data_IF_577633363964
#
_entry.id   IF_577633363964
#
_cell.length_a   1.000
_cell.length_b   1.000
_cell.length_c   1.000
_cell.angle_alpha   90.00
_cell.angle_beta   90.00
_cell.angle_gamma   90.00
#
_symmetry.space_group_name_H-M   'P 1'
#
loop_
_entity.id
_entity.type
_entity.pdbx_description
1 polymer ?
#
# COMPACT_ATOMS: atom_id res chain seq x y z
N UNK A 1 8.44 -8.73 -6.88
CA UNK A 1 7.62 -8.64 -5.42
C UNK A 1 8.33 -7.40 -4.90
N UNK A 2 9.74 -7.36 -5.12
CA UNK A 2 10.20 -5.75 -4.70
C UNK A 2 9.22 -4.84 -5.11
N UNK A 3 8.81 -5.01 -6.66
CA UNK A 3 8.40 -3.74 -7.56
C UNK A 3 7.26 -3.23 -6.38
N UNK A 4 6.27 -4.43 -6.05
CA UNK A 4 4.63 -3.77 -5.78
C UNK A 4 5.19 -2.76 -4.64
N UNK A 5 5.90 -3.17 -3.70
CA UNK A 5 6.20 -2.13 -2.30
C UNK A 5 6.84 -1.28 -2.44
N UNK A 6 8.26 -0.50 -4.09
CA UNK A 6 8.35 0.30 -4.68
C UNK A 6 7.11 1.29 -4.72
N UNK A 7 6.35 0.34 -5.76
CA UNK A 7 5.08 1.11 -6.32
C UNK A 7 3.94 1.71 -5.24
N UNK A 8 3.73 1.16 -4.07
CA UNK A 8 3.00 1.59 -3.04
C UNK A 8 3.61 2.61 -2.01
N UNK A 9 5.05 2.12 -1.61
CA UNK A 9 5.38 3.55 -1.07
C UNK A 9 5.88 4.73 -1.86
N UNK A 10 5.86 4.79 -2.94
CA UNK A 10 5.92 6.01 -4.12
C UNK A 10 4.49 6.88 -3.94
N UNK A 11 3.59 6.20 -3.58
CA UNK A 11 2.28 6.75 -3.83
C UNK A 11 2.20 7.89 -2.55
N UNK A 12 1.67 9.06 -3.08
CA UNK A 12 1.24 10.27 -1.91
C UNK A 12 -0.16 9.69 -0.75
N UNK A 13 0.55 9.52 0.58
CA UNK A 13 -0.50 9.21 1.32
C UNK A 13 -0.80 10.31 2.07
N UNK A 14 -2.59 10.31 1.74
CA UNK A 14 -3.12 11.33 2.36
C UNK A 14 -4.00 11.11 4.05
N UNK A 15 -3.53 9.92 4.61
CA UNK A 15 -3.79 9.50 5.33
C UNK A 15 -3.40 8.24 6.38
N UNK A 16 -3.03 8.17 7.38
CA UNK A 16 -2.32 6.99 8.20
C UNK A 16 -3.07 7.18 9.79
N UNK A 17 -3.03 5.73 9.89
CA UNK A 17 -3.09 5.39 11.00
C UNK A 17 -1.78 4.28 11.74
N UNK A 18 -1.26 4.34 12.61
CA UNK A 18 -0.41 3.14 13.81
C UNK A 18 -0.57 3.16 15.25
N UNK A 19 -1.01 2.32 15.28
CA UNK A 19 -1.47 2.07 16.72
C UNK A 19 -0.90 0.79 17.48
N UNK A 20 -0.05 0.60 18.78
CA UNK A 20 0.25 -0.11 19.19
C UNK A 20 1.34 -1.01 18.59
N UNK A 21 2.40 -0.43 17.97
CA UNK A 21 3.33 -0.93 16.91
C UNK A 21 2.52 -1.82 15.97
N UNK A 22 1.24 -1.44 15.33
CA UNK A 22 0.90 -2.08 14.26
C UNK A 22 0.19 -1.18 13.26
N UNK A 23 0.20 -1.40 12.00
CA UNK A 23 -0.28 -0.51 11.07
C UNK A 23 -1.87 -0.47 11.42
N UNK A 24 -2.64 0.29 11.25
CA UNK A 24 -4.03 -0.06 11.00
C UNK A 24 -4.54 0.12 9.63
N UNK A 25 -3.83 1.31 9.01
CA UNK A 25 -4.09 1.52 7.82
C UNK A 25 -3.44 2.71 6.96
N UNK A 26 -3.24 2.48 5.56
CA UNK A 26 -2.43 3.65 5.03
C UNK A 26 -3.29 3.99 3.38
N UNK A 27 -3.66 5.45 3.83
CA UNK A 27 -4.85 5.51 2.74
C UNK A 27 -3.73 6.13 1.71
N UNK A 28 -4.16 6.38 0.05
CA UNK A 28 -4.37 7.08 -0.58
C UNK A 28 -5.37 7.58 -1.35
N UNK A 29 -5.11 8.41 -1.99
CA UNK A 29 -6.41 8.90 -2.84
C UNK A 29 -6.84 8.06 -4.21
N UNK A 30 -8.06 7.32 -4.40
CA UNK A 30 -8.68 6.90 -5.26
C UNK A 30 -8.44 7.48 -6.70
N UNK A 31 -7.27 7.73 -6.84
CA UNK A 31 -7.98 8.61 -8.45
C UNK A 31 -7.04 7.38 -9.82
N UNK A 32 -6.87 8.18 -10.95
CA UNK A 32 -6.55 7.07 -11.86
C UNK A 32 -5.60 7.02 -12.45
N UNK A 33 -4.43 7.91 -11.84
CA UNK A 33 -2.85 7.89 -11.79
C UNK A 33 -2.46 6.90 -10.91
N UNK A 34 -2.98 6.71 -9.24
CA UNK A 34 -2.85 5.82 -8.56
C UNK A 34 -3.16 4.60 -8.73
N UNK A 35 -4.38 4.18 -9.53
CA UNK A 35 -5.09 2.95 -9.78
C UNK A 35 -4.19 2.24 -10.93
N UNK A 36 -3.83 3.23 -11.93
CA UNK A 36 -2.95 2.94 -13.11
C UNK A 36 -1.34 2.16 -12.65
N UNK A 37 -0.62 2.89 -11.58
CA UNK A 37 0.77 2.57 -11.11
C UNK A 37 0.14 1.39 -10.59
N UNK A 38 -0.95 1.13 -9.94
CA UNK A 38 -0.73 -0.08 -8.98
C UNK A 38 -1.47 -1.37 -9.74
N UNK A 39 -1.93 -1.10 -10.90
CA UNK A 39 -2.55 -2.01 -11.82
C UNK A 39 -1.19 -2.64 -12.42
N UNK A 40 -0.23 -1.54 -13.27
CA UNK A 40 0.89 -1.89 -14.02
C UNK A 40 2.19 -2.35 -12.52
N UNK A 41 1.53 -2.66 -12.18
CA UNK A 41 2.68 -3.38 -11.31
C UNK A 41 2.04 -4.43 -10.45
N UNK A 42 1.29 -5.30 -11.33
CA UNK A 42 0.57 -6.59 -11.03
C UNK A 42 -0.33 -6.18 -9.83
N UNK A 43 -0.79 -5.38 -9.37
CA UNK A 43 -2.40 -5.79 -8.56
C UNK A 43 -3.08 -5.79 -9.53
N UNK A 44 -4.52 -6.97 -8.95
CA UNK A 44 -5.58 -6.67 -10.08
C UNK A 44 -6.64 -5.99 -9.90
N UNK A 45 -7.42 -5.60 -10.21
CA UNK A 45 -9.04 -4.88 -10.37
C UNK A 45 -10.05 -5.36 -8.67
N UNK A 46 -9.84 -6.53 -8.76
CA UNK A 46 -10.59 -6.91 -7.87
C UNK A 46 -9.96 -6.59 -6.68
N UNK A 47 -8.45 -6.95 -6.14
CA UNK A 47 -8.02 -6.56 -5.17
C UNK A 47 -7.76 -4.56 -4.65
N UNK A 48 -7.82 -3.97 -5.87
CA UNK A 48 -7.89 -2.70 -5.72
C UNK A 48 -9.48 -2.09 -5.23
N UNK A 49 -10.67 -3.35 -6.12
CA UNK A 49 -12.09 -2.99 -5.51
C UNK A 49 -12.15 -3.43 -4.33
N UNK A 50 -11.04 -4.23 -3.63
CA UNK A 50 -10.93 -5.00 -2.16
C UNK A 50 -10.75 -3.89 -1.00
N UNK A 51 -9.73 -3.10 -1.47
CA UNK A 51 -9.15 -2.32 -1.07
C UNK A 51 -9.36 -0.58 -0.89
N UNK A 52 -10.56 -0.85 -1.78
CA UNK A 52 -11.26 0.72 -1.39
C UNK A 52 -12.32 0.92 -0.86
N UNK A 53 -11.98 2.33 -0.18
CA UNK A 53 -12.91 3.02 1.25
C UNK A 53 -12.92 4.50 0.34
N UNK A 54 -14.61 4.45 -0.04
CA UNK A 54 -14.86 5.94 -0.53
C UNK A 54 -14.20 6.07 -1.12
N UNK A 55 -13.44 7.49 -1.26
CA UNK A 55 -12.26 8.18 -2.11
C UNK A 55 -11.31 7.68 -2.19
N UNK A 56 -10.87 6.57 -1.17
CA UNK A 56 -9.25 6.46 -0.83
C UNK A 56 -9.45 4.71 -1.47
N UNK A 57 -7.72 4.56 -1.07
CA UNK A 57 -7.57 2.91 -1.46
C UNK A 57 -6.97 2.73 0.02
N UNK A 58 -7.06 1.63 0.77
CA UNK A 58 -6.11 1.13 2.05
C UNK A 58 -4.75 0.31 0.93
N UNK A 59 -3.95 1.14 1.10
CA UNK A 59 -2.88 0.46 0.59
C UNK A 59 -1.64 -0.44 1.32
N UNK A 60 -2.40 -0.06 2.60
CA UNK A 60 -1.67 -1.20 3.73
C UNK A 60 -2.16 -3.04 3.75
N UNK A 61 -4.14 -3.02 3.49
CA UNK A 61 -4.42 -4.13 2.65
C UNK A 61 -3.37 -4.99 1.72
N UNK A 62 -3.33 -3.94 0.69
CA UNK A 62 -2.63 -4.18 -0.19
C UNK A 62 -0.65 -4.28 -0.46
N UNK A 63 -0.49 -4.10 0.58
CA UNK A 63 1.07 -4.49 0.94
C UNK A 63 0.92 -5.51 1.74
N UNK A 64 0.35 -5.50 2.40
CA UNK A 64 0.09 -6.76 4.02
C UNK A 64 0.08 -7.88 2.93
N UNK A 65 -1.69 -8.35 2.26
CA UNK A 65 -1.86 -9.43 1.49
C UNK A 65 -1.76 -9.87 0.27
N UNK A 66 -1.05 -9.14 -0.35
CA UNK A 66 -0.30 -9.24 -2.23
C UNK A 66 0.63 -8.44 -2.27
N UNK A 67 1.46 -7.62 -1.64
CA UNK A 67 2.67 -7.04 -1.56
C UNK A 67 3.77 -8.03 -1.16
N UNK A 68 3.16 -8.82 -0.08
CA UNK A 68 4.23 -9.44 0.51
C UNK A 68 5.28 -8.84 1.74
N UNK A 69 4.50 -7.76 1.84
CA UNK A 69 5.38 -6.74 2.99
C UNK A 69 5.11 -7.61 4.61
N UNK A 70 6.22 -7.24 5.45
CA UNK A 70 6.39 -7.74 6.70
C UNK A 70 5.76 -6.30 7.97
N UNK A 71 6.56 -5.49 7.98
CA UNK A 71 6.43 -4.62 8.10
C UNK A 71 5.81 -3.00 7.55
N UNK A 72 5.37 -1.98 8.27
CA UNK A 72 5.03 -0.58 7.88
C UNK A 72 5.77 0.34 8.82
N UNK A 73 6.42 1.26 8.16
CA UNK A 73 6.91 2.32 9.12
C UNK A 73 6.91 3.78 8.50
N UNK A 74 5.95 5.09 9.17
CA UNK A 74 6.15 6.17 8.59
C UNK A 74 7.25 6.66 7.78
N UNK A 75 8.49 6.20 7.99
CA UNK A 75 9.41 6.89 7.60
C UNK A 75 10.39 6.12 6.40
N UNK A 76 10.27 4.95 6.30
CA UNK A 76 10.51 4.07 5.58
C UNK A 76 9.21 3.09 4.13
N UNK A 77 7.94 3.69 4.89
CA UNK A 77 6.81 2.85 4.56
C UNK A 77 6.57 1.51 4.61
N UNK A 78 6.40 0.66 3.59
CA UNK A 78 6.02 -1.07 3.81
C UNK A 78 7.43 -1.98 3.69
N UNK A 79 7.89 -2.35 4.08
CA UNK A 79 9.10 -2.94 4.20
C UNK A 79 9.21 -4.91 4.46
N UNK A 80 10.46 -5.59 3.76
CA UNK A 80 9.96 -7.11 4.02
C UNK A 80 11.32 -7.15 5.28
N UNK A 81 10.67 -8.25 6.44
CA UNK A 81 11.54 -8.01 7.42
C UNK A 81 13.46 -9.09 6.41
N UNK A 82 14.45 -8.02 7.29
CA UNK A 82 15.75 -8.48 6.68
C UNK A 82 16.31 -8.04 5.30
N UNK A 83 15.03 -7.51 4.60
CA UNK A 83 15.31 -6.48 3.58
C UNK A 83 14.95 -4.67 3.38
N UNK A 84 15.01 -3.79 3.48
CA UNK A 84 15.04 -3.01 3.40
C UNK A 84 14.53 -2.45 1.98
N UNK A 85 13.49 -2.08 1.60
CA UNK A 85 12.74 -2.28 -0.21
C UNK A 85 13.35 -0.71 -0.37
#
# INVERSE_FOLDING_TARGET
>A
MDDKLKVINSLEVVDLSTSAGECEYVLVEDNEQNRRALLECGFSKEQLLESKMDEVLDVAYLAFSYGGSDWFTPTNGFVVDGKSA
#
